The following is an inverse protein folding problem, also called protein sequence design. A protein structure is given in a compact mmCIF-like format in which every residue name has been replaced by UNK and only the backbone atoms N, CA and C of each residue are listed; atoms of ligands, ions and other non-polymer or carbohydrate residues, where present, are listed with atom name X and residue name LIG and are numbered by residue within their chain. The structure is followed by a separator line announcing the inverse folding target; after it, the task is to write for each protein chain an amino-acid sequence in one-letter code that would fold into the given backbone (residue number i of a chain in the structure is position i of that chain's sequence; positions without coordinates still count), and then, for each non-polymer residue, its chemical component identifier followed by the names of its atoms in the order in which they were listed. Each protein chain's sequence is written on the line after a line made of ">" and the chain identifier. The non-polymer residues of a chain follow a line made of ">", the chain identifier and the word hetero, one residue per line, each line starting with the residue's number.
data_IF_463544999908
#
_entry.id   IF_463544999908
#
_cell.length_a   1.000
_cell.length_b   1.000
_cell.length_c   1.000
_cell.angle_alpha   90.00
_cell.angle_beta   90.00
_cell.angle_gamma   90.00
#
_symmetry.space_group_name_H-M   'P 1'
#
loop_
_entity.id
_entity.type
_entity.pdbx_description
1 polymer ?
2 water ?
#
# COMPACT_ATOMS: atom_id res chain seq x y z
N UNK A 4 10.23 7.82 11.81
CA UNK A 4 11.53 7.65 11.15
C UNK A 4 12.13 6.28 11.47
N UNK A 5 11.54 5.24 10.88
CA UNK A 5 12.02 3.88 11.07
C UNK A 5 12.78 3.43 9.81
N UNK A 6 13.60 2.39 9.93
CA UNK A 6 14.32 1.91 8.75
C UNK A 6 13.42 1.15 7.77
N UNK A 7 12.28 0.66 8.25
CA UNK A 7 11.42 -0.19 7.45
C UNK A 7 10.01 0.31 7.23
N UNK A 8 9.26 -0.44 6.44
CA UNK A 8 7.90 -0.07 6.11
C UNK A 8 7.06 -1.32 6.18
N UNK A 9 5.99 -1.25 6.95
CA UNK A 9 5.10 -2.37 7.15
C UNK A 9 3.68 -1.85 7.01
N UNK A 10 3.13 -1.94 5.81
CA UNK A 10 1.81 -1.39 5.55
C UNK A 10 0.86 -2.40 4.93
N UNK A 11 -0.33 -2.49 5.51
CA UNK A 11 -1.39 -3.24 4.89
C UNK A 11 -2.52 -2.27 4.59
N UNK A 12 -3.17 -2.46 3.44
CA UNK A 12 -4.40 -1.74 3.12
C UNK A 12 -5.45 -2.74 2.71
N UNK A 13 -6.57 -2.73 3.42
CA UNK A 13 -7.63 -3.68 3.12
C UNK A 13 -8.96 -3.00 2.90
N UNK A 14 -9.80 -3.67 2.13
CA UNK A 14 -11.19 -3.30 1.98
C UNK A 14 -11.96 -4.61 1.90
N UNK A 15 -13.01 -4.73 2.71
CA UNK A 15 -13.77 -5.97 2.80
C UNK A 15 -14.86 -5.90 3.87
N UNK A 16 -15.43 -7.05 4.23
CA UNK A 16 -16.54 -7.06 5.17
C UNK A 16 -16.28 -7.87 6.44
N UNK A 17 -16.84 -7.42 7.56
CA UNK A 17 -16.78 -8.16 8.80
C UNK A 17 -17.54 -9.46 8.67
N UNK A 18 -16.89 -10.57 9.02
CA UNK A 18 -17.54 -11.86 9.04
C UNK A 18 -18.55 -11.92 10.17
N UNK A 19 -18.20 -11.32 11.30
CA UNK A 19 -19.10 -11.28 12.44
C UNK A 19 -19.20 -9.88 13.07
N UNK A 20 -20.17 -9.71 13.97
CA UNK A 20 -20.24 -8.51 14.78
C UNK A 20 -18.95 -8.39 15.59
N UNK A 21 -18.47 -7.16 15.81
CA UNK A 21 -17.17 -6.99 16.45
C UNK A 21 -17.09 -7.59 17.86
N UNK A 22 -15.89 -8.01 18.26
CA UNK A 22 -15.61 -8.44 19.62
C UNK A 22 -14.87 -7.35 20.38
N UNK A 23 -15.39 -6.97 21.55
CA UNK A 23 -14.81 -5.86 22.30
C UNK A 23 -14.50 -6.21 23.76
N UNK A 24 -13.37 -5.72 24.25
CA UNK A 24 -12.99 -5.93 25.64
C UNK A 24 -12.33 -4.66 26.17
N UNK A 25 -12.21 -4.58 27.48
CA UNK A 25 -11.50 -3.48 28.11
C UNK A 25 -10.35 -4.03 28.95
N UNK A 26 -9.28 -3.25 29.03
CA UNK A 26 -8.15 -3.60 29.88
C UNK A 26 -8.45 -3.16 31.31
N UNK A 27 -7.77 -3.78 32.29
CA UNK A 27 -7.93 -3.43 33.72
C UNK A 27 -7.91 -1.91 33.95
N UNK A 28 -7.20 -1.17 33.11
CA UNK A 28 -7.19 0.28 33.22
C UNK A 28 -8.33 0.98 32.47
N UNK A 29 -9.13 0.22 31.74
CA UNK A 29 -10.30 0.78 31.07
C UNK A 29 -10.23 0.82 29.56
N UNK A 30 -9.05 1.15 29.02
CA UNK A 30 -8.83 1.24 27.59
C UNK A 30 -9.43 0.10 26.77
N UNK A 31 -10.12 0.46 25.69
CA UNK A 31 -10.83 -0.49 24.83
C UNK A 31 -9.90 -1.30 23.93
N UNK A 32 -10.40 -2.45 23.48
CA UNK A 32 -9.66 -3.34 22.57
C UNK A 32 -10.65 -4.16 21.76
N UNK A 33 -10.66 -3.95 20.45
CA UNK A 33 -11.56 -4.70 19.57
C UNK A 33 -10.86 -5.53 18.51
N UNK A 34 -11.46 -6.68 18.21
CA UNK A 34 -10.97 -7.55 17.15
C UNK A 34 -12.09 -7.80 16.16
N UNK A 35 -11.76 -7.91 14.88
CA UNK A 35 -12.73 -8.37 13.90
C UNK A 35 -12.05 -9.29 12.90
N UNK A 36 -12.88 -9.99 12.17
CA UNK A 36 -12.43 -10.82 11.07
C UNK A 36 -12.87 -10.15 9.78
N UNK A 37 -11.95 -10.00 8.85
CA UNK A 37 -12.29 -9.33 7.61
C UNK A 37 -12.17 -10.26 6.43
N UNK A 38 -13.21 -10.29 5.61
CA UNK A 38 -13.14 -11.01 4.35
C UNK A 38 -12.90 -10.03 3.21
N UNK A 39 -11.83 -10.27 2.46
CA UNK A 39 -11.57 -9.52 1.24
C UNK A 39 -11.73 -10.42 0.02
N UNK A 40 -12.53 -9.99 -0.94
CA UNK A 40 -12.76 -10.78 -2.15
C UNK A 40 -11.98 -10.31 -3.37
N UNK A 41 -11.59 -11.29 -4.18
CA UNK A 41 -11.17 -11.04 -5.55
C UNK A 41 -12.00 -11.96 -6.45
N UNK A 42 -11.67 -12.00 -7.74
CA UNK A 42 -12.39 -12.89 -8.66
C UNK A 42 -11.44 -13.77 -9.46
N UNK A 43 -11.80 -15.04 -9.60
CA UNK A 43 -11.03 -15.98 -10.40
C UNK A 43 -11.81 -16.38 -11.64
N UNK A 44 -11.10 -16.58 -12.74
CA UNK A 44 -11.73 -16.97 -14.00
C UNK A 44 -11.52 -18.46 -14.20
N UNK A 45 -12.61 -19.21 -14.30
CA UNK A 45 -12.48 -20.62 -14.57
C UNK A 45 -11.99 -20.77 -16.00
N UNK A 46 -10.79 -21.33 -16.14
CA UNK A 46 -10.12 -21.41 -17.44
C UNK A 46 -10.92 -22.26 -18.43
N UNK A 47 -11.59 -23.28 -17.93
CA UNK A 47 -12.34 -24.17 -18.81
C UNK A 47 -13.68 -23.55 -19.25
N UNK A 48 -14.45 -23.06 -18.28
CA UNK A 48 -15.84 -22.70 -18.52
C UNK A 48 -16.08 -21.20 -18.58
N UNK A 49 -15.07 -20.42 -18.24
CA UNK A 49 -15.21 -18.97 -18.20
C UNK A 49 -16.07 -18.43 -17.06
N UNK A 50 -16.39 -19.26 -16.08
CA UNK A 50 -17.17 -18.80 -14.93
C UNK A 50 -16.40 -17.81 -14.04
N UNK A 51 -17.11 -16.78 -13.60
CA UNK A 51 -16.52 -15.77 -12.73
C UNK A 51 -16.85 -16.08 -11.28
N UNK A 52 -15.85 -16.57 -10.57
CA UNK A 52 -16.04 -17.10 -9.24
C UNK A 52 -15.27 -16.26 -8.22
N UNK A 53 -15.85 -16.13 -7.03
CA UNK A 53 -15.30 -15.29 -5.98
C UNK A 53 -14.36 -16.06 -5.06
N UNK A 54 -13.16 -15.52 -4.85
CA UNK A 54 -12.23 -16.06 -3.88
C UNK A 54 -12.08 -15.09 -2.69
N UNK A 55 -11.93 -15.65 -1.50
CA UNK A 55 -11.98 -14.86 -0.28
C UNK A 55 -10.77 -15.12 0.61
N UNK A 56 -10.15 -14.04 1.10
CA UNK A 56 -9.10 -14.18 2.10
C UNK A 56 -9.65 -13.70 3.42
N UNK A 57 -9.16 -14.29 4.50
CA UNK A 57 -9.62 -13.90 5.83
C UNK A 57 -8.52 -13.28 6.68
N UNK A 58 -8.86 -12.24 7.43
CA UNK A 58 -7.87 -11.47 8.15
C UNK A 58 -8.33 -11.18 9.54
N UNK A 59 -7.41 -11.29 10.50
CA UNK A 59 -7.72 -10.92 11.86
C UNK A 59 -7.24 -9.50 12.11
N UNK A 60 -8.12 -8.66 12.62
CA UNK A 60 -7.75 -7.28 12.84
C UNK A 60 -7.99 -6.85 14.28
N UNK A 61 -7.02 -6.12 14.82
CA UNK A 61 -7.10 -5.61 16.18
C UNK A 61 -7.13 -4.10 16.15
N UNK A 62 -8.01 -3.51 16.96
CA UNK A 62 -8.10 -2.05 17.12
C UNK A 62 -7.91 -1.70 18.59
N UNK A 63 -7.45 -0.48 18.85
CA UNK A 63 -7.18 -0.05 20.22
C UNK A 63 -7.70 1.35 20.52
N UNK A 64 -8.19 1.54 21.74
CA UNK A 64 -8.59 2.85 22.21
C UNK A 64 -9.75 3.43 21.40
N UNK A 65 -9.60 4.67 20.94
CA UNK A 65 -10.69 5.36 20.28
C UNK A 65 -11.22 4.58 19.07
N UNK A 66 -10.31 4.09 18.23
CA UNK A 66 -10.70 3.26 17.09
C UNK A 66 -11.52 2.05 17.51
N UNK A 67 -11.14 1.44 18.61
CA UNK A 67 -11.86 0.29 19.12
C UNK A 67 -13.27 0.72 19.52
N UNK A 68 -13.37 1.87 20.16
CA UNK A 68 -14.65 2.40 20.57
C UNK A 68 -15.53 2.60 19.34
N UNK A 69 -14.97 3.25 18.32
CA UNK A 69 -15.68 3.47 17.07
C UNK A 69 -16.18 2.15 16.48
N UNK A 70 -15.34 1.13 16.57
CA UNK A 70 -15.69 -0.18 16.02
C UNK A 70 -16.83 -0.83 16.79
N UNK A 71 -16.76 -0.78 18.11
CA UNK A 71 -17.83 -1.33 18.94
C UNK A 71 -19.19 -0.71 18.66
N UNK A 72 -19.21 0.61 18.54
CA UNK A 72 -20.46 1.34 18.37
C UNK A 72 -21.05 1.19 16.97
N UNK A 73 -20.20 1.24 15.96
CA UNK A 73 -20.67 1.48 14.60
C UNK A 73 -20.68 0.30 13.65
N UNK A 74 -19.94 -0.76 13.97
CA UNK A 74 -19.80 -1.82 12.98
C UNK A 74 -20.60 -3.05 13.31
N UNK A 75 -20.92 -3.83 12.27
CA UNK A 75 -21.78 -5.00 12.39
C UNK A 75 -21.36 -6.06 11.35
N UNK A 76 -21.88 -7.26 11.53
CA UNK A 76 -21.67 -8.32 10.55
C UNK A 76 -22.06 -7.76 9.18
N UNK A 77 -21.14 -7.86 8.22
CA UNK A 77 -21.42 -7.41 6.88
C UNK A 77 -20.88 -6.04 6.54
N UNK A 78 -20.60 -5.23 7.56
CA UNK A 78 -20.11 -3.88 7.37
C UNK A 78 -18.90 -3.85 6.46
N UNK A 79 -18.91 -2.96 5.48
CA UNK A 79 -17.78 -2.81 4.57
C UNK A 79 -16.92 -1.66 5.05
N UNK A 80 -15.64 -1.94 5.24
CA UNK A 80 -14.73 -0.93 5.75
C UNK A 80 -13.40 -0.93 5.01
N UNK A 81 -12.71 0.20 5.09
CA UNK A 81 -11.33 0.36 4.67
C UNK A 81 -10.44 0.35 5.90
N UNK A 82 -9.23 -0.17 5.77
CA UNK A 82 -8.29 -0.36 6.89
C UNK A 82 -6.86 -0.07 6.46
N UNK A 83 -6.15 0.75 7.22
CA UNK A 83 -4.70 0.86 7.07
C UNK A 83 -4.14 0.33 8.36
N UNK A 84 -3.08 -0.46 8.26
CA UNK A 84 -2.46 -0.96 9.45
C UNK A 84 -1.10 -1.56 9.19
N UNK A 85 -0.67 -2.36 10.17
CA UNK A 85 0.63 -3.01 10.24
C UNK A 85 0.45 -4.50 10.55
N UNK A 86 1.38 -5.31 10.06
CA UNK A 86 1.39 -6.73 10.36
C UNK A 86 2.18 -7.02 11.65
N UNK A 87 1.57 -7.80 12.54
CA UNK A 87 2.24 -8.30 13.75
C UNK A 87 2.25 -9.83 13.68
N UNK A 88 3.43 -10.42 13.70
CA UNK A 88 3.52 -11.88 13.58
C UNK A 88 4.15 -12.56 14.82
N UNK A 89 3.41 -13.52 15.38
CA UNK A 89 3.77 -14.18 16.62
C UNK A 89 3.71 -15.68 16.45
N UNK A 90 4.08 -16.41 17.50
CA UNK A 90 4.05 -17.86 17.48
C UNK A 90 3.03 -18.38 18.48
N UNK A 91 2.31 -19.42 18.07
CA UNK A 91 1.24 -19.98 18.90
C UNK A 91 0.99 -21.45 18.56
N UNK A 92 -0.06 -22.02 19.12
CA UNK A 92 -0.27 -23.46 18.98
C UNK A 92 -1.72 -23.87 18.79
N UNK A 93 -1.91 -24.95 18.03
CA UNK A 93 -3.20 -25.60 17.91
C UNK A 93 -3.35 -26.62 19.04
N UNK A 94 -3.95 -27.77 18.76
CA UNK A 94 -4.21 -28.77 19.79
C UNK A 94 -3.23 -29.94 19.79
N UNK A 95 -2.06 -29.74 19.19
CA UNK A 95 -1.04 -30.78 19.10
C UNK A 95 0.32 -30.27 19.55
N UNK A 96 1.38 -30.85 19.02
CA UNK A 96 2.74 -30.42 19.33
C UNK A 96 3.24 -29.34 18.37
N UNK A 97 2.31 -28.66 17.72
CA UNK A 97 2.61 -27.62 16.75
C UNK A 97 1.45 -26.63 16.79
N UNK A 98 1.66 -25.31 16.67
CA UNK A 98 2.94 -24.58 16.67
C UNK A 98 3.28 -23.85 15.35
N UNK A 99 2.68 -22.67 15.14
CA UNK A 99 3.02 -21.85 13.99
C UNK A 99 2.87 -20.35 14.24
N UNK A 100 3.29 -19.58 13.24
CA UNK A 100 3.15 -18.14 13.22
C UNK A 100 1.69 -17.72 13.09
N UNK A 101 1.27 -16.79 13.94
CA UNK A 101 -0.07 -16.22 13.85
C UNK A 101 0.02 -14.70 13.69
N UNK A 102 -0.53 -14.20 12.58
CA UNK A 102 -0.37 -12.80 12.22
C UNK A 102 -1.66 -12.00 12.35
N UNK A 103 -1.51 -10.76 12.80
CA UNK A 103 -2.65 -9.92 13.09
C UNK A 103 -2.37 -8.61 12.36
N UNK A 104 -3.40 -7.94 11.88
CA UNK A 104 -3.25 -6.56 11.41
C UNK A 104 -3.55 -5.60 12.56
N UNK A 105 -2.63 -4.69 12.80
CA UNK A 105 -2.90 -3.68 13.81
C UNK A 105 -3.32 -2.39 13.10
N UNK A 106 -4.59 -2.03 13.27
CA UNK A 106 -5.18 -0.95 12.52
C UNK A 106 -4.79 0.44 13.02
N UNK A 107 -4.37 1.31 12.11
CA UNK A 107 -4.05 2.70 12.43
C UNK A 107 -5.19 3.60 11.97
N UNK A 108 -5.94 3.15 10.97
CA UNK A 108 -6.99 3.96 10.38
C UNK A 108 -8.17 3.11 9.93
N UNK A 109 -9.35 3.71 9.90
CA UNK A 109 -10.55 2.97 9.54
C UNK A 109 -11.63 3.90 8.98
N UNK A 110 -12.05 3.64 7.74
CA UNK A 110 -13.10 4.41 7.09
C UNK A 110 -14.25 3.49 6.78
N UNK A 111 -15.43 3.81 7.29
CA UNK A 111 -16.60 3.02 6.97
C UNK A 111 -17.09 3.28 5.56
N UNK A 112 -17.48 2.23 4.86
CA UNK A 112 -17.90 2.37 3.47
C UNK A 112 -19.36 1.98 3.25
N UNK A 113 -20.14 2.02 4.32
CA UNK A 113 -21.56 1.64 4.26
C UNK A 113 -21.74 0.13 4.07
N UNK B 5 -12.46 -7.07 -9.43
CA UNK B 5 -12.72 -7.73 -8.14
C UNK B 5 -13.86 -7.06 -7.37
N UNK B 6 -13.59 -6.71 -6.11
CA UNK B 6 -14.59 -6.13 -5.20
C UNK B 6 -13.96 -5.78 -3.85
N UNK B 7 -12.80 -6.37 -3.57
CA UNK B 7 -12.08 -6.11 -2.34
C UNK B 7 -10.66 -5.67 -2.63
N UNK B 8 -10.01 -5.15 -1.61
CA UNK B 8 -8.61 -4.75 -1.72
C UNK B 8 -7.79 -5.50 -0.68
N UNK B 9 -6.68 -6.07 -1.15
CA UNK B 9 -5.78 -6.84 -0.34
C UNK B 9 -4.37 -6.45 -0.73
N UNK B 10 -3.73 -5.65 0.10
CA UNK B 10 -2.50 -5.03 -0.35
C UNK B 10 -1.52 -4.80 0.80
N UNK B 11 -0.28 -5.23 0.61
CA UNK B 11 0.80 -5.03 1.57
C UNK B 11 1.98 -4.34 0.90
N UNK B 12 2.59 -3.38 1.61
CA UNK B 12 3.82 -2.74 1.15
C UNK B 12 4.89 -2.95 2.20
N UNK B 13 5.99 -3.56 1.81
CA UNK B 13 7.07 -3.79 2.76
C UNK B 13 8.38 -3.23 2.26
N UNK B 14 9.19 -2.77 3.21
CA UNK B 14 10.60 -2.52 2.97
C UNK B 14 11.32 -3.16 4.13
N UNK B 15 12.32 -3.97 3.83
CA UNK B 15 13.02 -4.72 4.85
C UNK B 15 14.16 -5.51 4.24
N UNK B 16 14.77 -6.37 5.04
CA UNK B 16 15.90 -7.14 4.55
C UNK B 16 15.63 -8.63 4.52
N UNK B 17 16.29 -9.32 3.59
CA UNK B 17 16.20 -10.77 3.53
C UNK B 17 16.90 -11.36 4.73
N UNK B 18 16.20 -12.26 5.42
CA UNK B 18 16.73 -12.86 6.63
C UNK B 18 17.67 -14.00 6.29
N UNK B 19 17.52 -14.52 5.08
CA UNK B 19 18.37 -15.59 4.59
C UNK B 19 18.46 -15.51 3.07
N UNK B 20 19.37 -16.28 2.50
CA UNK B 20 19.45 -16.36 1.05
C UNK B 20 18.15 -16.93 0.52
N UNK B 21 17.70 -16.44 -0.65
CA UNK B 21 16.47 -16.96 -1.23
C UNK B 21 16.54 -18.47 -1.35
N UNK B 22 15.40 -19.14 -1.18
CA UNK B 22 15.30 -20.56 -1.52
C UNK B 22 14.44 -20.73 -2.78
N UNK B 23 15.09 -20.99 -3.91
CA UNK B 23 14.40 -21.16 -5.17
C UNK B 23 14.13 -22.63 -5.54
N UNK B 24 12.95 -22.89 -6.10
CA UNK B 24 12.58 -24.23 -6.54
C UNK B 24 11.80 -24.16 -7.84
N UNK B 25 11.44 -25.32 -8.38
CA UNK B 25 10.69 -25.37 -9.63
C UNK B 25 9.59 -26.42 -9.59
N UNK B 26 8.40 -26.02 -10.05
CA UNK B 26 7.29 -26.96 -10.16
C UNK B 26 7.67 -27.99 -11.22
N UNK B 27 7.16 -29.22 -11.09
CA UNK B 27 7.42 -30.30 -12.05
C UNK B 27 7.24 -29.85 -13.50
N UNK B 28 6.59 -28.71 -13.72
CA UNK B 28 6.51 -28.15 -15.06
C UNK B 28 7.19 -26.79 -15.21
N UNK B 29 8.46 -26.72 -14.82
CA UNK B 29 9.29 -25.54 -15.05
C UNK B 29 8.67 -24.21 -14.70
N UNK B 30 8.15 -24.09 -13.48
CA UNK B 30 7.68 -22.81 -12.98
C UNK B 30 8.51 -22.39 -11.78
N UNK B 31 8.99 -21.16 -11.82
CA UNK B 31 9.83 -20.64 -10.75
C UNK B 31 8.99 -20.33 -9.51
N UNK B 32 9.52 -20.73 -8.35
CA UNK B 32 8.89 -20.45 -7.06
C UNK B 32 10.01 -20.09 -6.10
N UNK B 33 9.86 -18.98 -5.39
CA UNK B 33 10.85 -18.59 -4.40
C UNK B 33 10.20 -18.23 -3.07
N UNK B 34 10.89 -18.55 -1.98
CA UNK B 34 10.40 -18.22 -0.65
C UNK B 34 11.48 -17.49 0.13
N UNK B 35 11.12 -16.34 0.66
CA UNK B 35 12.09 -15.58 1.45
C UNK B 35 11.46 -15.19 2.76
N UNK B 36 12.33 -14.88 3.70
CA UNK B 36 11.92 -14.34 4.97
C UNK B 36 12.39 -12.91 4.97
N UNK B 37 11.52 -12.00 5.36
CA UNK B 37 11.88 -10.60 5.31
C UNK B 37 11.66 -9.95 6.66
N UNK B 38 12.64 -9.17 7.10
CA UNK B 38 12.53 -8.44 8.35
C UNK B 38 12.31 -6.96 8.08
N UNK B 39 11.23 -6.42 8.64
CA UNK B 39 10.97 -5.01 8.59
C UNK B 39 11.17 -4.45 9.98
N UNK B 40 11.65 -3.22 10.06
CA UNK B 40 12.01 -2.68 11.34
C UNK B 40 11.34 -1.35 11.56
N UNK B 41 11.05 -1.05 12.82
CA UNK B 41 10.63 0.27 13.24
C UNK B 41 11.33 0.59 14.56
N UNK B 42 11.39 1.85 14.92
CA UNK B 42 12.02 2.23 16.17
C UNK B 42 10.99 2.40 17.27
N UNK B 43 11.44 2.27 18.51
CA UNK B 43 10.60 2.45 19.67
C UNK B 43 11.39 3.29 20.67
N UNK B 44 10.71 4.16 21.39
CA UNK B 44 11.38 5.01 22.36
C UNK B 44 11.23 4.44 23.75
N UNK B 45 12.32 4.16 24.45
CA UNK B 45 12.17 3.75 25.83
C UNK B 45 11.66 4.93 26.62
N UNK B 46 10.59 4.69 27.37
CA UNK B 46 9.91 5.75 28.10
C UNK B 46 10.80 6.31 29.21
N UNK B 47 11.39 5.42 30.02
CA UNK B 47 12.27 5.85 31.10
C UNK B 47 13.53 6.54 30.58
N UNK B 48 14.28 5.84 29.74
CA UNK B 48 15.63 6.24 29.38
C UNK B 48 15.74 6.99 28.07
N UNK B 49 14.66 7.04 27.30
CA UNK B 49 14.69 7.69 26.01
C UNK B 49 15.46 6.95 24.93
N UNK B 50 16.01 5.78 25.25
CA UNK B 50 16.72 5.00 24.25
C UNK B 50 15.86 4.65 23.04
N UNK B 51 16.37 4.95 21.85
CA UNK B 51 15.71 4.59 20.61
C UNK B 51 16.06 3.17 20.20
N UNK B 52 15.12 2.25 20.43
CA UNK B 52 15.39 0.83 20.25
C UNK B 52 14.65 0.24 19.04
N UNK B 53 15.29 -0.73 18.39
CA UNK B 53 14.78 -1.30 17.14
C UNK B 53 13.82 -2.46 17.39
N UNK B 54 12.67 -2.42 16.75
CA UNK B 54 11.72 -3.53 16.79
C UNK B 54 11.59 -4.13 15.40
N UNK B 55 11.46 -5.45 15.34
CA UNK B 55 11.56 -6.16 14.08
C UNK B 55 10.35 -7.07 13.89
N UNK B 56 9.71 -6.97 12.73
CA UNK B 56 8.67 -7.95 12.36
C UNK B 56 9.21 -8.86 11.28
N UNK B 57 8.64 -10.06 11.21
CA UNK B 57 9.09 -11.04 10.26
C UNK B 57 7.95 -11.50 9.38
N UNK B 58 8.26 -11.70 8.10
CA UNK B 58 7.25 -11.98 7.11
C UNK B 58 7.79 -13.04 6.20
N UNK B 59 6.90 -13.92 5.74
CA UNK B 59 7.22 -14.89 4.69
C UNK B 59 6.68 -14.36 3.39
N UNK B 60 7.53 -14.33 2.38
CA UNK B 60 7.11 -13.86 1.07
C UNK B 60 7.31 -14.97 0.05
N UNK B 61 6.40 -15.07 -0.90
CA UNK B 61 6.52 -16.04 -1.97
C UNK B 61 6.49 -15.31 -3.29
N UNK B 62 7.45 -15.61 -4.17
CA UNK B 62 7.46 -15.05 -5.51
C UNK B 62 7.23 -16.14 -6.51
N UNK B 63 6.74 -15.77 -7.68
CA UNK B 63 6.43 -16.75 -8.70
C UNK B 63 6.98 -16.36 -10.05
N UNK B 64 7.41 -17.37 -10.80
CA UNK B 64 7.78 -17.19 -12.19
C UNK B 64 8.88 -16.16 -12.35
N UNK B 65 8.65 -15.18 -13.22
CA UNK B 65 9.68 -14.23 -13.57
C UNK B 65 10.28 -13.61 -12.31
N UNK B 66 9.42 -13.03 -11.48
CA UNK B 66 9.85 -12.42 -10.22
C UNK B 66 10.67 -13.35 -9.33
N UNK B 67 10.36 -14.64 -9.32
CA UNK B 67 11.09 -15.60 -8.50
C UNK B 67 12.48 -15.81 -9.09
N UNK B 68 12.57 -15.76 -10.41
CA UNK B 68 13.85 -15.87 -11.07
C UNK B 68 14.68 -14.67 -10.69
N UNK B 69 14.11 -13.48 -10.86
CA UNK B 69 14.81 -12.25 -10.50
C UNK B 69 15.35 -12.31 -9.06
N UNK B 70 14.49 -12.74 -8.13
CA UNK B 70 14.89 -12.86 -6.74
C UNK B 70 16.16 -13.71 -6.57
N UNK B 71 16.17 -14.90 -7.17
CA UNK B 71 17.30 -15.81 -7.05
C UNK B 71 18.52 -15.39 -7.85
N UNK B 72 18.31 -14.52 -8.82
CA UNK B 72 19.40 -13.98 -9.63
C UNK B 72 20.18 -12.90 -8.89
N UNK B 73 19.48 -12.00 -8.21
CA UNK B 73 20.10 -10.82 -7.63
C UNK B 73 20.18 -10.75 -6.10
N UNK B 74 19.22 -11.36 -5.41
CA UNK B 74 19.07 -11.10 -3.98
C UNK B 74 19.81 -12.10 -3.10
N UNK B 75 20.40 -11.60 -2.03
CA UNK B 75 21.07 -12.44 -1.05
C UNK B 75 20.65 -12.04 0.36
N UNK B 76 21.12 -12.77 1.36
CA UNK B 76 20.86 -12.38 2.73
C UNK B 76 21.31 -10.92 2.91
N UNK B 77 20.54 -10.16 3.67
CA UNK B 77 20.87 -8.78 3.92
C UNK B 77 20.25 -7.83 2.91
N UNK B 78 19.96 -8.33 1.72
CA UNK B 78 19.43 -7.51 0.66
C UNK B 78 18.21 -6.75 1.12
N UNK B 79 18.20 -5.45 0.84
CA UNK B 79 17.06 -4.61 1.13
C UNK B 79 16.21 -4.41 -0.12
N UNK B 80 14.93 -4.76 0.00
CA UNK B 80 14.02 -4.68 -1.11
C UNK B 80 12.71 -4.03 -0.71
N UNK B 81 12.02 -3.51 -1.70
CA UNK B 81 10.65 -3.06 -1.57
C UNK B 81 9.74 -4.10 -2.21
N UNK B 82 8.51 -4.20 -1.70
CA UNK B 82 7.60 -5.24 -2.13
C UNK B 82 6.14 -4.84 -2.00
N UNK B 83 5.38 -5.03 -3.08
CA UNK B 83 3.93 -5.06 -3.01
C UNK B 83 3.44 -6.50 -3.21
N UNK B 84 2.35 -6.83 -2.53
CA UNK B 84 1.81 -8.15 -2.63
C UNK B 84 0.48 -8.21 -1.93
N UNK B 85 0.04 -9.45 -1.70
CA UNK B 85 -1.27 -9.76 -1.14
C UNK B 85 -1.12 -10.78 -0.05
N UNK B 86 -2.00 -10.73 0.95
CA UNK B 86 -1.97 -11.69 2.04
C UNK B 86 -2.75 -12.93 1.65
N UNK B 87 -2.19 -14.09 1.96
CA UNK B 87 -2.89 -15.36 1.80
C UNK B 87 -2.79 -16.08 3.15
N UNK B 88 -3.93 -16.52 3.68
CA UNK B 88 -3.97 -17.09 5.02
C UNK B 88 -4.59 -18.48 5.04
N UNK B 89 -4.06 -19.36 5.88
CA UNK B 89 -4.67 -20.66 6.10
C UNK B 89 -5.24 -20.81 7.51
N UNK B 90 -6.57 -20.88 7.60
CA UNK B 90 -7.30 -20.91 8.87
C UNK B 90 -6.80 -21.96 9.86
N UNK B 91 -7.03 -21.65 11.14
CA UNK B 91 -6.47 -22.35 12.28
C UNK B 91 -7.59 -22.73 13.24
N UNK B 92 -7.17 -23.09 14.44
CA UNK B 92 -8.04 -23.35 15.58
C UNK B 92 -7.14 -23.44 16.81
N UNK B 93 -7.48 -22.70 17.85
CA UNK B 93 -6.60 -22.56 19.01
C UNK B 93 -6.59 -23.78 19.91
N UNK B 94 -5.65 -23.81 20.84
CA UNK B 94 -5.69 -24.77 21.93
C UNK B 94 -6.97 -24.53 22.71
N UNK B 95 -7.43 -23.27 22.68
CA UNK B 95 -8.69 -22.89 23.30
C UNK B 95 -9.78 -22.75 22.24
N UNK B 96 -9.49 -23.21 21.03
CA UNK B 96 -10.48 -23.23 19.97
C UNK B 96 -10.74 -21.87 19.36
N UNK B 97 -9.78 -20.96 19.52
CA UNK B 97 -9.84 -19.63 18.91
C UNK B 97 -9.30 -19.67 17.48
N UNK B 98 -10.12 -19.24 16.53
CA UNK B 98 -9.68 -19.17 15.14
C UNK B 98 -8.40 -18.34 15.02
N UNK B 99 -7.38 -18.91 14.37
CA UNK B 99 -6.11 -18.20 14.11
C UNK B 99 -5.81 -18.10 12.61
N UNK B 100 -4.82 -17.28 12.26
CA UNK B 100 -4.50 -16.99 10.86
C UNK B 100 -3.01 -16.92 10.52
N UNK B 101 -2.55 -17.92 9.76
CA UNK B 101 -1.17 -17.95 9.26
C UNK B 101 -1.08 -17.29 7.90
N UNK B 102 -0.14 -16.37 7.75
CA UNK B 102 -0.10 -15.45 6.63
C UNK B 102 1.19 -15.51 5.83
N UNK B 103 1.05 -15.75 4.53
CA UNK B 103 2.17 -15.59 3.61
C UNK B 103 1.85 -14.38 2.77
N UNK B 104 2.87 -13.67 2.29
CA UNK B 104 2.66 -12.58 1.32
C UNK B 104 2.97 -13.05 -0.10
N UNK B 105 1.95 -13.01 -0.96
CA UNK B 105 2.13 -13.24 -2.38
C UNK B 105 2.59 -11.95 -3.06
N UNK B 106 3.79 -11.99 -3.63
CA UNK B 106 4.43 -10.80 -4.18
C UNK B 106 4.07 -10.55 -5.65
N UNK B 107 3.71 -9.31 -5.99
CA UNK B 107 3.50 -9.00 -7.40
C UNK B 107 4.47 -7.96 -7.95
N UNK B 108 5.01 -7.11 -7.08
CA UNK B 108 6.09 -6.20 -7.45
C UNK B 108 7.31 -6.35 -6.56
N UNK B 109 8.44 -5.81 -7.01
CA UNK B 109 9.66 -5.93 -6.26
C UNK B 109 10.74 -4.98 -6.79
N UNK B 110 11.14 -4.02 -5.98
CA UNK B 110 12.20 -3.09 -6.35
C UNK B 110 13.39 -3.27 -5.45
N UNK B 111 14.55 -3.48 -6.04
CA UNK B 111 15.78 -3.66 -5.26
C UNK B 111 16.31 -2.32 -4.80
N UNK B 112 16.96 -2.30 -3.64
CA UNK B 112 17.33 -1.06 -2.98
C UNK B 112 18.77 -1.00 -2.46
N UNK B 113 19.46 -2.14 -2.49
CA UNK B 113 20.84 -2.19 -2.01
C UNK B 113 21.73 -1.17 -2.72
N UNK C 6 -13.63 10.38 5.66
CA UNK C 6 -14.31 10.37 4.37
C UNK C 6 -13.36 10.68 3.22
N UNK C 7 -12.62 9.68 2.76
CA UNK C 7 -11.74 9.87 1.61
C UNK C 7 -10.30 9.52 1.92
N UNK C 8 -9.61 8.98 0.91
CA UNK C 8 -8.22 8.61 1.08
C UNK C 8 -7.41 9.27 -0.01
N UNK C 9 -6.31 9.89 0.40
CA UNK C 9 -5.46 10.66 -0.46
C UNK C 9 -4.04 10.28 -0.06
N UNK C 10 -3.54 9.20 -0.66
CA UNK C 10 -2.23 8.66 -0.30
C UNK C 10 -1.32 8.59 -1.50
N UNK C 11 -0.05 8.89 -1.29
CA UNK C 11 0.95 8.79 -2.33
C UNK C 11 2.18 8.13 -1.75
N UNK C 12 2.69 7.12 -2.44
CA UNK C 12 3.93 6.48 -2.04
C UNK C 12 4.97 6.63 -3.12
N UNK C 13 6.15 7.09 -2.76
CA UNK C 13 7.20 7.28 -3.76
C UNK C 13 8.54 6.79 -3.29
N UNK C 14 9.33 6.33 -4.25
CA UNK C 14 10.73 6.03 -4.04
C UNK C 14 11.45 6.50 -5.27
N UNK C 15 12.50 7.29 -5.05
CA UNK C 15 13.28 7.88 -6.12
C UNK C 15 14.36 8.79 -5.55
N UNK C 16 15.02 9.52 -6.43
CA UNK C 16 16.15 10.37 -6.05
C UNK C 16 15.85 11.88 -6.10
N UNK C 17 16.33 12.60 -5.09
CA UNK C 17 16.30 14.06 -5.10
C UNK C 17 17.00 14.62 -6.33
N UNK C 18 16.43 15.71 -6.88
CA UNK C 18 17.03 16.43 -7.99
C UNK C 18 17.99 17.54 -7.59
N UNK C 19 18.03 17.87 -6.30
CA UNK C 19 18.92 18.92 -5.83
C UNK C 19 19.18 18.79 -4.33
N UNK C 20 20.22 19.45 -3.83
CA UNK C 20 20.40 19.57 -2.40
C UNK C 20 19.24 20.42 -1.91
N UNK C 21 18.60 20.00 -0.81
CA UNK C 21 17.40 20.67 -0.28
C UNK C 21 17.71 21.98 0.43
N UNK C 22 16.89 23.00 0.24
CA UNK C 22 16.97 24.24 1.03
C UNK C 22 15.79 24.33 2.02
N UNK C 23 16.11 24.34 3.30
CA UNK C 23 15.12 24.63 4.33
C UNK C 23 14.85 26.13 4.38
N UNK C 24 13.58 26.49 4.25
CA UNK C 24 13.18 27.88 4.25
C UNK C 24 12.13 28.04 5.33
N UNK C 25 11.60 29.25 5.47
CA UNK C 25 10.56 29.48 6.46
C UNK C 25 9.33 30.14 5.85
N UNK C 26 8.19 29.77 6.40
CA UNK C 26 6.90 30.20 5.91
C UNK C 26 6.61 31.62 6.41
N UNK C 27 5.65 32.30 5.77
CA UNK C 27 5.14 33.56 6.33
C UNK C 27 4.53 33.36 7.72
N UNK C 28 4.55 32.13 8.22
CA UNK C 28 4.08 31.84 9.56
C UNK C 28 5.19 31.33 10.47
N UNK C 29 6.41 31.31 9.95
CA UNK C 29 7.58 30.97 10.75
C UNK C 29 7.95 29.51 10.79
N UNK C 30 7.26 28.69 10.00
CA UNK C 30 7.53 27.25 10.00
C UNK C 30 8.55 26.87 8.96
N UNK C 31 9.35 25.87 9.27
CA UNK C 31 10.25 25.30 8.28
C UNK C 31 9.50 24.66 7.10
N UNK C 32 10.01 24.87 5.90
CA UNK C 32 9.57 24.17 4.71
C UNK C 32 10.80 23.73 3.94
N UNK C 33 10.75 22.54 3.36
CA UNK C 33 11.73 22.17 2.35
C UNK C 33 11.07 21.64 1.07
N UNK C 34 11.11 22.44 0.02
CA UNK C 34 10.62 22.02 -1.30
C UNK C 34 11.72 21.32 -2.05
N UNK C 35 11.45 20.09 -2.49
CA UNK C 35 12.40 19.33 -3.29
C UNK C 35 11.67 18.66 -4.45
N UNK C 36 12.42 18.27 -5.47
CA UNK C 36 11.88 17.39 -6.49
C UNK C 36 12.45 15.97 -6.38
N UNK C 37 11.65 14.99 -6.75
CA UNK C 37 12.06 13.60 -6.72
C UNK C 37 11.80 12.95 -8.07
N UNK C 38 12.71 12.09 -8.48
CA UNK C 38 12.60 11.47 -9.78
C UNK C 38 12.27 10.00 -9.64
N UNK C 39 11.16 9.60 -10.27
CA UNK C 39 10.83 8.19 -10.41
C UNK C 39 10.94 7.87 -11.90
N UNK C 40 11.33 6.64 -12.22
CA UNK C 40 11.53 6.26 -13.61
C UNK C 40 10.89 4.91 -13.93
N UNK C 41 10.27 4.83 -15.10
CA UNK C 41 9.80 3.54 -15.61
C UNK C 41 10.56 3.20 -16.88
N UNK C 42 11.12 1.99 -16.92
CA UNK C 42 11.77 1.51 -18.12
C UNK C 42 11.13 0.21 -18.58
N UNK C 43 10.84 0.14 -19.87
CA UNK C 43 10.20 -1.03 -20.46
C UNK C 43 10.58 -1.06 -21.93
N UNK C 44 10.56 -2.24 -22.53
CA UNK C 44 10.86 -2.34 -23.95
C UNK C 44 9.58 -2.32 -24.79
N UNK C 45 9.54 -1.46 -25.79
CA UNK C 45 8.38 -1.39 -26.68
C UNK C 45 8.13 -2.76 -27.29
N UNK C 46 6.90 -3.25 -27.13
CA UNK C 46 6.54 -4.61 -27.51
C UNK C 46 6.53 -4.88 -29.01
N UNK C 47 7.05 -3.94 -29.80
CA UNK C 47 7.28 -4.21 -31.22
C UNK C 47 8.28 -3.25 -31.86
N UNK C 48 7.78 -2.15 -32.43
CA UNK C 48 8.61 -1.23 -33.21
C UNK C 48 9.82 -0.73 -32.42
N UNK C 49 9.63 0.33 -31.63
CA UNK C 49 10.70 0.84 -30.79
C UNK C 49 11.11 -0.22 -29.79
N UNK C 50 12.11 0.06 -28.98
CA UNK C 50 12.59 -0.93 -28.03
C UNK C 50 12.68 -0.43 -26.59
N UNK C 51 13.89 -0.42 -26.05
CA UNK C 51 14.12 -0.01 -24.66
C UNK C 51 13.63 1.41 -24.39
N UNK C 52 12.45 1.52 -23.81
CA UNK C 52 11.87 2.82 -23.46
C UNK C 52 12.17 3.18 -22.02
N UNK C 53 12.51 4.44 -21.79
CA UNK C 53 12.71 4.94 -20.43
C UNK C 53 12.11 6.33 -20.25
N UNK C 54 11.12 6.42 -19.36
CA UNK C 54 10.47 7.70 -19.08
C UNK C 54 10.71 8.08 -17.63
N UNK C 55 11.01 9.35 -17.40
CA UNK C 55 11.22 9.85 -16.05
C UNK C 55 10.12 10.82 -15.66
N UNK C 56 9.71 10.75 -14.40
CA UNK C 56 8.72 11.67 -13.87
C UNK C 56 9.33 12.48 -12.74
N UNK C 57 9.08 13.79 -12.75
CA UNK C 57 9.56 14.66 -11.68
C UNK C 57 8.41 15.03 -10.75
N UNK C 58 8.60 14.76 -9.46
CA UNK C 58 7.56 15.06 -8.47
C UNK C 58 7.96 16.21 -7.55
N UNK C 59 7.01 17.08 -7.25
CA UNK C 59 7.25 18.17 -6.30
C UNK C 59 6.81 17.75 -4.92
N UNK C 60 7.76 17.79 -3.97
CA UNK C 60 7.51 17.38 -2.60
C UNK C 60 7.67 18.54 -1.61
N UNK C 61 6.71 18.66 -0.71
CA UNK C 61 6.80 19.64 0.35
C UNK C 61 7.00 18.99 1.72
N UNK C 62 8.12 19.29 2.37
CA UNK C 62 8.35 18.87 3.74
C UNK C 62 8.20 20.06 4.67
N UNK C 63 7.46 19.86 5.76
CA UNK C 63 7.26 20.91 6.74
C UNK C 63 7.80 20.56 8.11
N UNK C 64 8.15 21.61 8.87
CA UNK C 64 8.56 21.46 10.26
C UNK C 64 9.76 20.54 10.45
N UNK C 65 9.67 19.61 11.39
CA UNK C 65 10.83 18.80 11.74
C UNK C 65 11.31 17.98 10.55
N UNK C 66 10.36 17.46 9.79
CA UNK C 66 10.67 16.69 8.59
C UNK C 66 11.47 17.55 7.62
N UNK C 67 11.06 18.82 7.52
CA UNK C 67 11.78 19.79 6.70
C UNK C 67 13.22 19.90 7.18
N UNK C 68 13.39 20.01 8.48
CA UNK C 68 14.72 20.15 9.08
C UNK C 68 15.59 18.90 8.93
N UNK C 69 15.00 17.73 9.16
CA UNK C 69 15.70 16.47 8.91
C UNK C 69 16.19 16.44 7.49
N UNK C 70 15.29 16.75 6.56
CA UNK C 70 15.63 16.70 5.15
C UNK C 70 16.75 17.68 4.84
N UNK C 71 16.61 18.90 5.35
CA UNK C 71 17.65 19.89 5.15
C UNK C 71 18.99 19.43 5.71
N UNK C 72 18.95 18.62 6.76
CA UNK C 72 20.17 18.22 7.43
C UNK C 72 20.79 16.91 6.94
N UNK C 73 20.00 16.02 6.37
CA UNK C 73 20.53 14.72 5.99
C UNK C 73 20.54 14.45 4.50
N UNK C 74 19.57 15.00 3.79
CA UNK C 74 19.43 14.67 2.40
C UNK C 74 20.25 15.58 1.49
N UNK C 75 20.75 15.00 0.41
CA UNK C 75 21.55 15.73 -0.57
C UNK C 75 21.05 15.36 -1.95
N UNK C 76 21.54 16.06 -2.97
CA UNK C 76 21.12 15.77 -4.34
C UNK C 76 21.37 14.30 -4.64
N UNK C 77 20.40 13.67 -5.32
CA UNK C 77 20.53 12.27 -5.70
C UNK C 77 20.23 11.26 -4.61
N UNK C 78 20.00 11.73 -3.38
CA UNK C 78 19.68 10.84 -2.27
C UNK C 78 18.48 9.96 -2.61
N UNK C 79 18.59 8.66 -2.34
CA UNK C 79 17.48 7.75 -2.58
C UNK C 79 16.58 7.71 -1.36
N UNK C 80 15.32 8.08 -1.56
CA UNK C 80 14.45 8.31 -0.42
C UNK C 80 13.05 7.74 -0.63
N UNK C 81 12.36 7.46 0.46
CA UNK C 81 11.04 6.87 0.40
C UNK C 81 10.09 7.85 1.03
N UNK C 82 8.91 7.98 0.45
CA UNK C 82 8.01 9.03 0.90
C UNK C 82 6.59 8.53 0.91
N UNK C 83 5.86 8.84 1.98
CA UNK C 83 4.41 8.69 2.02
C UNK C 83 3.85 10.10 2.14
N UNK C 84 2.71 10.37 1.52
CA UNK C 84 2.12 11.68 1.62
C UNK C 84 0.74 11.82 1.02
N UNK C 85 0.36 13.07 0.76
CA UNK C 85 -0.95 13.38 0.22
C UNK C 85 -0.80 14.37 -0.93
N UNK C 86 -1.72 14.32 -1.87
CA UNK C 86 -1.71 15.25 -3.00
C UNK C 86 -2.42 16.56 -2.67
N UNK C 87 -1.74 17.67 -2.91
CA UNK C 87 -2.40 18.96 -2.85
C UNK C 87 -2.12 19.80 -4.11
N UNK C 88 -3.19 20.32 -4.70
CA UNK C 88 -3.05 21.24 -5.81
C UNK C 88 -3.32 22.65 -5.29
N UNK C 89 -2.45 23.60 -5.59
CA UNK C 89 -2.80 24.98 -5.25
C UNK C 89 -2.95 25.91 -6.45
N UNK C 90 -3.76 26.95 -6.27
CA UNK C 90 -4.08 27.91 -7.30
C UNK C 90 -3.27 29.19 -7.11
N UNK C 91 -2.65 29.65 -8.19
CA UNK C 91 -1.98 30.95 -8.20
C UNK C 91 -2.25 31.71 -9.51
N UNK C 92 -1.79 32.94 -9.59
CA UNK C 92 -1.96 33.71 -10.81
C UNK C 92 -0.62 33.97 -11.50
N UNK C 93 -0.61 33.88 -12.83
CA UNK C 93 0.54 34.36 -13.58
C UNK C 93 0.50 35.88 -13.59
N UNK C 94 1.49 36.50 -14.22
CA UNK C 94 1.58 37.96 -14.26
C UNK C 94 0.36 38.62 -14.89
N UNK C 95 -0.38 37.88 -15.71
CA UNK C 95 -1.59 38.42 -16.33
C UNK C 95 -2.85 38.04 -15.59
N UNK C 96 -2.70 37.59 -14.34
CA UNK C 96 -3.84 37.28 -13.49
C UNK C 96 -4.58 35.99 -13.81
N UNK C 97 -4.04 35.18 -14.71
CA UNK C 97 -4.68 33.90 -14.99
C UNK C 97 -4.41 32.88 -13.89
N UNK C 98 -5.46 32.20 -13.46
CA UNK C 98 -5.34 31.08 -12.51
C UNK C 98 -4.50 29.95 -13.09
N UNK C 99 -3.39 29.65 -12.41
CA UNK C 99 -2.54 28.52 -12.77
C UNK C 99 -2.50 27.52 -11.60
N UNK C 100 -2.10 26.30 -11.88
CA UNK C 100 -2.17 25.26 -10.86
C UNK C 100 -0.87 24.50 -10.70
N UNK C 101 -0.58 24.09 -9.48
CA UNK C 101 0.58 23.24 -9.21
C UNK C 101 0.20 22.15 -8.23
N UNK C 102 0.56 20.92 -8.57
CA UNK C 102 0.27 19.78 -7.73
C UNK C 102 1.54 19.34 -6.99
N UNK C 103 1.40 19.17 -5.69
CA UNK C 103 2.53 18.84 -4.85
C UNK C 103 2.16 17.67 -3.94
N UNK C 104 3.18 16.91 -3.54
CA UNK C 104 3.07 15.91 -2.50
C UNK C 104 3.36 16.55 -1.16
N UNK C 105 2.37 16.61 -0.27
CA UNK C 105 2.62 16.96 1.12
C UNK C 105 3.08 15.71 1.86
N UNK C 106 4.38 15.62 2.11
CA UNK C 106 4.95 14.45 2.77
C UNK C 106 4.51 14.28 4.23
N UNK C 107 4.14 13.05 4.59
CA UNK C 107 3.78 12.66 5.96
C UNK C 107 4.97 11.98 6.61
N UNK C 108 5.68 11.23 5.81
CA UNK C 108 6.69 10.34 6.31
C UNK C 108 7.80 10.24 5.27
N UNK C 109 9.02 9.95 5.70
CA UNK C 109 10.10 9.68 4.77
C UNK C 109 11.19 8.81 5.39
N UNK C 110 11.75 7.91 4.60
CA UNK C 110 12.76 7.01 5.08
C UNK C 110 13.98 7.07 4.18
N UNK C 111 15.17 7.16 4.77
CA UNK C 111 16.39 7.22 3.97
C UNK C 111 16.82 5.83 3.49
N UNK C 112 17.01 5.69 2.19
CA UNK C 112 17.35 4.40 1.58
C UNK C 112 18.81 4.33 1.19
N UNK C 113 19.58 5.34 1.59
CA UNK C 113 21.02 5.36 1.33
C UNK C 113 21.81 5.16 2.63
N UNK D 6 13.00 1.02 -11.79
CA UNK D 6 13.58 1.64 -10.58
C UNK D 6 12.84 2.91 -10.12
N UNK D 7 12.31 2.86 -8.91
CA UNK D 7 11.50 3.95 -8.37
C UNK D 7 10.04 3.55 -8.30
N UNK D 8 9.35 3.99 -7.24
CA UNK D 8 7.95 3.67 -7.08
C UNK D 8 7.15 4.93 -7.22
N UNK D 9 6.13 4.88 -8.07
CA UNK D 9 5.28 6.00 -8.35
C UNK D 9 3.87 5.48 -8.17
N UNK D 10 3.33 5.67 -6.98
CA UNK D 10 2.07 5.03 -6.64
C UNK D 10 1.09 5.95 -5.94
N UNK D 11 -0.16 5.89 -6.37
CA UNK D 11 -1.22 6.68 -5.77
C UNK D 11 -2.39 5.78 -5.40
N UNK D 12 -3.02 6.08 -4.27
CA UNK D 12 -4.21 5.37 -3.85
C UNK D 12 -5.24 6.41 -3.44
N UNK D 13 -6.41 6.36 -4.04
CA UNK D 13 -7.47 7.26 -3.61
C UNK D 13 -8.79 6.55 -3.45
N UNK D 14 -9.63 7.17 -2.66
CA UNK D 14 -11.02 6.80 -2.50
C UNK D 14 -11.74 8.13 -2.41
N UNK D 15 -12.74 8.31 -3.27
CA UNK D 15 -13.52 9.54 -3.32
C UNK D 15 -14.63 9.41 -4.34
N UNK D 16 -15.29 10.52 -4.66
CA UNK D 16 -16.43 10.51 -5.59
C UNK D 16 -16.17 11.31 -6.88
N UNK D 17 -16.69 10.80 -7.98
CA UNK D 17 -16.59 11.48 -9.28
C UNK D 17 -17.31 12.82 -9.24
N UNK D 18 -16.69 13.82 -9.84
CA UNK D 18 -17.29 15.15 -9.95
C UNK D 18 -18.35 15.27 -11.03
N UNK D 19 -18.29 14.37 -12.01
CA UNK D 19 -19.20 14.43 -13.14
C UNK D 19 -19.37 13.07 -13.78
N UNK D 20 -20.55 12.82 -14.34
CA UNK D 20 -20.76 11.64 -15.16
C UNK D 20 -19.56 11.50 -16.10
N UNK D 21 -18.93 10.31 -16.08
CA UNK D 21 -17.74 10.10 -16.90
C UNK D 21 -18.14 10.04 -18.36
N UNK D 22 -17.16 10.21 -19.24
CA UNK D 22 -17.43 10.26 -20.66
C UNK D 22 -16.27 9.66 -21.44
N UNK D 23 -16.53 8.54 -22.09
CA UNK D 23 -15.54 7.90 -22.92
C UNK D 23 -15.35 8.65 -24.22
N UNK D 24 -14.10 8.98 -24.49
CA UNK D 24 -13.72 9.62 -25.73
C UNK D 24 -12.57 8.83 -26.31
N UNK D 25 -11.93 9.36 -27.34
CA UNK D 25 -10.88 8.63 -28.00
C UNK D 25 -9.68 9.51 -28.28
N UNK D 26 -8.50 8.94 -28.04
CA UNK D 26 -7.25 9.62 -28.32
C UNK D 26 -7.05 9.67 -29.82
N UNK D 27 -6.10 10.48 -30.29
CA UNK D 27 -5.76 10.52 -31.71
C UNK D 27 -5.16 9.21 -32.22
N UNK D 28 -4.93 8.26 -31.31
CA UNK D 28 -4.43 6.96 -31.71
C UNK D 28 -5.57 5.96 -31.84
N UNK D 29 -6.72 6.35 -31.31
CA UNK D 29 -7.93 5.57 -31.50
C UNK D 29 -8.40 4.92 -30.23
N UNK D 30 -7.58 5.02 -29.19
CA UNK D 30 -7.85 4.31 -27.95
C UNK D 30 -8.96 4.97 -27.13
N UNK D 31 -9.56 4.18 -26.24
CA UNK D 31 -10.56 4.70 -25.31
C UNK D 31 -9.90 5.47 -24.17
N UNK D 32 -10.61 6.45 -23.62
CA UNK D 32 -10.07 7.21 -22.50
C UNK D 32 -11.19 7.99 -21.85
N UNK D 33 -11.24 7.93 -20.53
CA UNK D 33 -12.12 8.80 -19.76
C UNK D 33 -11.34 9.67 -18.75
N UNK D 34 -11.41 10.98 -18.93
CA UNK D 34 -10.84 11.88 -17.96
C UNK D 34 -11.94 12.28 -17.00
N UNK D 35 -11.73 12.02 -15.71
CA UNK D 35 -12.72 12.42 -14.71
C UNK D 35 -12.03 13.07 -13.53
N UNK D 36 -12.80 13.80 -12.74
CA UNK D 36 -12.28 14.34 -11.50
C UNK D 36 -12.84 13.58 -10.31
N UNK D 37 -12.00 13.47 -9.29
CA UNK D 37 -12.34 12.72 -8.08
C UNK D 37 -12.14 13.60 -6.85
N UNK D 38 -13.12 13.57 -5.96
CA UNK D 38 -13.06 14.40 -4.78
C UNK D 38 -12.74 13.57 -3.54
N UNK D 39 -11.74 14.04 -2.79
CA UNK D 39 -11.37 13.46 -1.51
C UNK D 39 -11.37 14.59 -0.48
N UNK D 40 -11.83 14.32 0.73
CA UNK D 40 -11.89 15.36 1.75
C UNK D 40 -11.27 14.98 3.09
N UNK D 41 -10.94 16.01 3.86
CA UNK D 41 -10.46 15.86 5.22
C UNK D 41 -11.22 16.83 6.14
N UNK D 42 -11.36 16.45 7.41
CA UNK D 42 -11.98 17.28 8.44
C UNK D 42 -11.76 18.77 8.21
N UNK D 53 -13.41 21.54 7.05
CA UNK D 53 -13.34 20.54 5.99
C UNK D 53 -12.85 21.11 4.67
N UNK D 54 -11.89 20.42 4.05
CA UNK D 54 -11.29 20.87 2.80
C UNK D 54 -11.32 19.76 1.75
N UNK D 55 -11.80 20.10 0.55
CA UNK D 55 -11.93 19.10 -0.50
C UNK D 55 -10.86 19.25 -1.58
N UNK D 56 -10.25 18.13 -1.94
CA UNK D 56 -9.20 18.11 -2.94
C UNK D 56 -9.73 17.46 -4.21
N UNK D 57 -9.43 18.06 -5.35
CA UNK D 57 -9.88 17.52 -6.64
C UNK D 57 -8.72 16.95 -7.44
N UNK D 58 -8.85 15.69 -7.85
CA UNK D 58 -7.81 15.02 -8.63
C UNK D 58 -8.29 14.77 -10.05
N UNK D 59 -7.40 15.00 -11.01
CA UNK D 59 -7.66 14.60 -12.38
C UNK D 59 -7.20 13.17 -12.48
N UNK D 60 -8.09 12.28 -12.91
CA UNK D 60 -7.72 10.91 -13.18
C UNK D 60 -7.96 10.54 -14.64
N UNK D 61 -7.13 9.64 -15.15
CA UNK D 61 -7.25 9.21 -16.52
C UNK D 61 -7.32 7.69 -16.62
N UNK D 62 -8.39 7.17 -17.21
CA UNK D 62 -8.48 5.73 -17.50
C UNK D 62 -8.31 5.53 -18.99
N UNK D 63 -7.71 4.42 -19.37
CA UNK D 63 -7.56 4.08 -20.77
C UNK D 63 -8.17 2.74 -21.08
N UNK D 64 -8.54 2.55 -22.33
CA UNK D 64 -8.98 1.25 -22.84
C UNK D 64 -10.09 0.61 -22.01
N UNK D 65 -9.92 -0.67 -21.70
CA UNK D 65 -10.90 -1.41 -20.90
C UNK D 65 -11.46 -0.59 -19.73
N UNK D 66 -10.58 -0.22 -18.80
CA UNK D 66 -10.99 0.54 -17.62
C UNK D 66 -11.86 1.72 -17.99
N UNK D 67 -11.46 2.44 -19.04
CA UNK D 67 -12.25 3.55 -19.54
C UNK D 67 -13.68 3.13 -19.93
N UNK D 68 -13.80 2.05 -20.70
CA UNK D 68 -15.11 1.53 -21.08
C UNK D 68 -15.92 1.22 -19.83
N UNK D 69 -15.31 0.43 -18.94
CA UNK D 69 -15.95 0.03 -17.70
C UNK D 69 -16.39 1.24 -16.90
N UNK D 70 -15.51 2.24 -16.83
CA UNK D 70 -15.81 3.45 -16.10
C UNK D 70 -17.00 4.19 -16.71
N UNK D 71 -17.02 4.27 -18.04
CA UNK D 71 -18.09 4.95 -18.75
C UNK D 71 -19.44 4.28 -18.59
N UNK D 72 -19.44 2.95 -18.58
CA UNK D 72 -20.67 2.22 -18.38
C UNK D 72 -21.28 2.45 -17.00
N UNK D 73 -20.52 2.11 -15.96
CA UNK D 73 -21.12 1.94 -14.64
C UNK D 73 -21.10 3.16 -13.72
N UNK D 74 -20.25 4.14 -14.00
CA UNK D 74 -20.09 5.23 -13.07
C UNK D 74 -20.86 6.48 -13.45
N UNK D 75 -21.39 7.16 -12.45
CA UNK D 75 -22.11 8.40 -12.65
C UNK D 75 -21.48 9.45 -11.76
N UNK D 76 -22.03 10.66 -11.78
CA UNK D 76 -21.60 11.70 -10.87
C UNK D 76 -21.75 11.17 -9.45
N UNK D 77 -20.80 11.49 -8.57
CA UNK D 77 -20.91 11.13 -7.17
C UNK D 77 -20.59 9.68 -6.87
N UNK D 78 -20.24 8.91 -7.89
CA UNK D 78 -19.83 7.53 -7.68
C UNK D 78 -18.59 7.46 -6.78
N UNK D 79 -18.71 6.71 -5.69
CA UNK D 79 -17.59 6.47 -4.79
C UNK D 79 -16.79 5.30 -5.29
N UNK D 80 -15.50 5.52 -5.51
CA UNK D 80 -14.65 4.46 -5.99
C UNK D 80 -13.27 4.49 -5.33
N UNK D 81 -12.49 3.48 -5.67
CA UNK D 81 -11.17 3.31 -5.15
C UNK D 81 -10.30 3.19 -6.36
N UNK D 82 -9.12 3.79 -6.29
CA UNK D 82 -8.25 3.90 -7.44
C UNK D 82 -6.85 3.65 -7.01
N UNK D 83 -6.10 2.94 -7.84
CA UNK D 83 -4.65 2.97 -7.74
C UNK D 83 -4.12 3.52 -9.06
N UNK D 84 -2.93 4.10 -9.04
CA UNK D 84 -2.35 4.59 -10.25
C UNK D 84 -0.97 5.19 -10.06
N UNK D 85 -0.52 5.91 -11.09
CA UNK D 85 0.74 6.60 -11.09
C UNK D 85 0.47 8.05 -11.39
N UNK D 86 1.37 8.91 -10.95
CA UNK D 86 1.24 10.33 -11.24
C UNK D 86 1.94 10.65 -12.52
N UNK D 87 1.27 11.46 -13.35
CA UNK D 87 1.90 11.97 -14.57
C UNK D 87 1.65 13.46 -14.77
N UNK D 88 2.73 14.20 -14.93
CA UNK D 88 2.61 15.62 -15.25
C UNK D 88 2.89 15.79 -16.74
N UNK D 89 1.91 16.26 -17.50
CA UNK D 89 2.20 16.61 -18.89
C UNK D 89 2.36 18.11 -19.07
N UNK D 90 3.16 18.46 -20.07
CA UNK D 90 3.46 19.83 -20.43
C UNK D 90 2.61 20.26 -21.61
N UNK D 91 2.15 21.50 -21.57
CA UNK D 91 1.41 22.08 -22.70
C UNK D 91 1.59 23.60 -22.73
N UNK D 92 1.22 24.23 -23.85
CA UNK D 92 1.35 25.67 -24.00
C UNK D 92 0.01 26.38 -23.96
N UNK D 93 -0.03 27.56 -23.37
CA UNK D 93 -1.21 28.39 -23.49
C UNK D 93 -1.16 29.15 -24.80
N UNK D 94 -2.17 29.97 -25.04
CA UNK D 94 -2.24 30.78 -26.25
C UNK D 94 -0.88 31.40 -26.53
N UNK D 95 -0.26 31.94 -25.48
CA UNK D 95 0.99 32.67 -25.63
C UNK D 95 2.21 31.77 -25.71
N UNK D 96 1.96 30.47 -25.85
CA UNK D 96 3.03 29.50 -25.94
C UNK D 96 3.93 29.39 -24.72
N UNK D 97 3.44 29.83 -23.55
CA UNK D 97 4.15 29.55 -22.31
C UNK D 97 3.93 28.10 -21.84
N UNK D 98 5.01 27.40 -21.51
CA UNK D 98 4.93 26.06 -20.92
C UNK D 98 4.09 26.04 -19.64
N UNK D 99 2.95 25.37 -19.70
CA UNK D 99 2.11 25.11 -18.53
C UNK D 99 2.14 23.60 -18.21
N UNK D 100 1.63 23.23 -17.04
CA UNK D 100 1.78 21.84 -16.60
C UNK D 100 0.53 21.37 -15.90
N UNK D 101 0.13 20.13 -16.19
CA UNK D 101 -1.00 19.50 -15.50
C UNK D 101 -0.63 18.13 -14.91
N UNK D 102 -0.99 17.92 -13.65
CA UNK D 102 -0.73 16.63 -12.99
C UNK D 102 -2.00 15.78 -12.97
N UNK D 103 -1.89 14.59 -13.55
CA UNK D 103 -3.00 13.68 -13.67
C UNK D 103 -2.61 12.34 -13.07
N UNK D 104 -3.62 11.57 -12.67
CA UNK D 104 -3.38 10.23 -12.16
C UNK D 104 -3.70 9.23 -13.24
N UNK D 105 -2.71 8.45 -13.64
CA UNK D 105 -2.96 7.34 -14.55
C UNK D 105 -3.38 6.09 -13.78
N UNK D 106 -4.67 5.78 -13.82
CA UNK D 106 -5.22 4.67 -13.03
C UNK D 106 -4.88 3.28 -13.57
N UNK D 107 -4.48 2.39 -12.66
CA UNK D 107 -4.13 1.01 -12.98
C UNK D 107 -5.29 0.09 -12.67
N UNK D 108 -5.97 0.40 -11.58
CA UNK D 108 -7.01 -0.46 -11.05
C UNK D 108 -8.09 0.40 -10.45
N UNK D 109 -9.32 -0.07 -10.48
CA UNK D 109 -10.47 0.69 -9.97
C UNK D 109 -11.52 -0.24 -9.36
N UNK D 110 -12.05 0.14 -8.19
CA UNK D 110 -13.09 -0.64 -7.56
C UNK D 110 -14.25 0.23 -7.14
N UNK D 111 -15.45 -0.24 -7.37
CA UNK D 111 -16.61 0.54 -6.99
C UNK D 111 -17.05 0.19 -5.58
N UNK D 112 -17.30 1.22 -4.80
CA UNK D 112 -17.55 1.06 -3.38
C UNK D 112 -19.04 1.17 -3.06
N UNK D 113 -19.82 1.61 -4.04
CA UNK D 113 -21.25 1.76 -3.87
C UNK D 113 -21.95 0.41 -3.73
#
# INVERSE_FOLDING_TARGET
>A
SNAMARGVNKVILIGNLGQDPEVRYTPNGNAVANVTLATSTTWRDKQTGELQERTEWHRIAFFNRLAEIVGEYLRKGSKIYIEGSLRTRKWQDKNGVDRYTTEIIANEMHMLDNRGGGNSGNYGNHSEGGASNKQSAPTSSQTPTAGDDSSVADFDDD
>B
SNAXARGVNKVILIGNLGQDPEVRYTPNGNAVANVTLATSTTWRDKQTGELQERTEWHRIAFFNRLAEIVGEYLRKGSKIYIEGSLRTRKWQDKNGVDRYTTEIIANEMHMLDNRGGGNSGNYGNHSEGGASNKQSAPTSSQTPTAGDDSSVADFDDD
>C
SNAXARGVNKVILIGNLGQDPEVRYTPNGNAVANVTLATSTTWRDKQTGELQERTEWHRIAFFNRLAEIVGEYLRKGSKIYIEGSLRTRKWQDKNGVDRYTTEIIANEMHMLDNRGGGNSGNYGNHSEGGASNKQSAPTSSQTPTAGDDSSVADFDDD
>D
SNAXARGVNKVILIGNLGQDPEVRYTPNGNAVANVTLATSTTWRDKQTGELQERTEWHRIAFFNRLAEIVGEYLRKGSKIYIEGSLRTRKWQDKNGVDRYTTEIIANEMHMLDNRGGGNSGNYGNHSEGGASNKQSAPTSSQTPTAGDDSSVADFDDD
#
